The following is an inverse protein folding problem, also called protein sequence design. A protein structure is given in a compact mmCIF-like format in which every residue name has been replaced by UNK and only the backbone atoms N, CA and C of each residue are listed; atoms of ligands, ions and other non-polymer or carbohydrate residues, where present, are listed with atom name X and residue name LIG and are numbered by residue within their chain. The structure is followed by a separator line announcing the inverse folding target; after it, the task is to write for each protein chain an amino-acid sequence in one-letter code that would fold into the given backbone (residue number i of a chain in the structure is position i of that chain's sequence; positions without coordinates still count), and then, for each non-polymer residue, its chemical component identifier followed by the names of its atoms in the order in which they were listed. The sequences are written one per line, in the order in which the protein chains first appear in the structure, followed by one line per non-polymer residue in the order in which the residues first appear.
data_IF_245632001387
#
_entry.id   IF_245632001387
#
_cell.length_a   1.000
_cell.length_b   1.000
_cell.length_c   1.000
_cell.angle_alpha   90.00
_cell.angle_beta   90.00
_cell.angle_gamma   90.00
#
_symmetry.space_group_name_H-M   'P 1'
#
loop_
_entity.id
_entity.type
_entity.pdbx_description
1 polymer ?
#
# COMPACT_ATOMS: atom_id res chain seq x y z
N UNK A 1 20.60 -3.97 -25.76
CA UNK A 1 20.62 -3.29 -24.50
C UNK A 1 19.65 -3.13 -23.67
N UNK A 2 19.81 -3.55 -22.52
CA UNK A 2 18.78 -3.81 -21.34
C UNK A 2 17.86 -2.00 -21.17
N UNK A 3 17.05 -1.69 -20.70
CA UNK A 3 16.31 -1.03 -20.72
C UNK A 3 15.13 -0.40 -19.73
N UNK A 4 14.83 0.33 -18.41
CA UNK A 4 13.70 0.90 -18.08
C UNK A 4 12.78 1.75 -18.24
N UNK A 5 11.42 1.27 -18.72
CA UNK A 5 10.49 1.91 -19.19
C UNK A 5 9.59 2.94 -18.18
N UNK A 6 9.51 4.32 -18.19
CA UNK A 6 8.54 4.82 -17.36
C UNK A 6 7.54 5.46 -18.23
N UNK A 7 6.29 5.57 -18.01
CA UNK A 7 5.26 6.32 -18.19
C UNK A 7 5.61 7.79 -18.33
N UNK A 8 5.42 8.28 -19.56
CA UNK A 8 5.37 10.01 -19.03
C UNK A 8 4.58 10.67 -18.46
N UNK A 9 4.44 11.77 -17.77
CA UNK A 9 3.58 12.40 -17.10
C UNK A 9 2.98 13.37 -17.69
N UNK A 10 3.54 14.07 -18.96
CA UNK A 10 3.26 15.31 -19.83
C UNK A 10 1.79 14.65 -20.53
N UNK A 11 1.36 14.15 -20.50
CA UNK A 11 -0.25 13.81 -21.36
C UNK A 11 0.26 13.06 -22.55
N UNK A 12 1.31 13.36 -23.02
CA UNK A 12 1.60 12.45 -24.42
C UNK A 12 1.24 11.59 -24.38
N UNK A 13 1.44 10.52 -23.53
CA UNK A 13 0.93 9.01 -23.68
C UNK A 13 2.17 8.04 -23.67
N UNK A 14 3.49 8.99 -23.79
CA UNK A 14 4.60 8.55 -24.04
C UNK A 14 5.50 7.69 -23.22
N UNK A 15 6.89 6.98 -23.47
CA UNK A 15 7.36 6.47 -22.62
C UNK A 15 9.15 7.01 -22.78
N UNK A 16 9.34 6.54 -21.63
CA UNK A 16 10.82 7.24 -21.26
C UNK A 16 11.63 5.86 -21.61
N UNK A 17 12.61 5.62 -21.90
CA UNK A 17 13.32 4.56 -21.56
C UNK A 17 14.98 5.36 -20.62
N UNK A 18 15.57 4.57 -19.42
CA UNK A 18 16.37 4.60 -18.98
C UNK A 18 17.20 4.03 -18.93
N UNK A 19 18.70 3.85 -18.83
CA UNK A 19 19.18 3.11 -18.39
C UNK A 19 19.76 2.31 -17.12
N UNK A 20 19.45 0.91 -17.21
CA UNK A 20 19.47 0.57 -15.57
C UNK A 20 20.82 0.89 -14.41
N UNK A 21 21.72 1.64 -15.26
CA UNK A 21 22.84 2.12 -14.56
C UNK A 21 22.48 3.62 -14.12
N UNK A 22 21.74 4.25 -14.50
CA UNK A 22 21.13 5.73 -13.97
C UNK A 22 20.08 5.46 -12.79
N UNK A 23 19.62 4.43 -12.58
CA UNK A 23 18.54 4.59 -11.56
C UNK A 23 19.08 4.31 -10.17
N UNK A 24 18.96 5.02 -9.19
CA UNK A 24 19.58 4.73 -7.37
C UNK A 24 18.60 4.13 -6.98
N UNK A 25 18.80 3.66 -5.59
CA UNK A 25 17.58 3.25 -4.86
C UNK A 25 16.43 2.27 -5.47
N UNK A 26 16.48 1.05 -5.93
CA UNK A 26 15.56 0.52 -6.38
C UNK A 26 15.20 -0.50 -6.31
N UNK A 27 14.38 -0.86 -5.56
CA UNK A 27 13.33 -2.22 -4.79
C UNK A 27 12.93 -2.54 -6.01
N UNK A 28 12.65 -4.02 -6.08
CA UNK A 28 11.53 -5.10 -6.88
C UNK A 28 10.08 -4.81 -5.77
N UNK A 29 8.87 -4.50 -6.94
CA UNK A 29 7.86 -4.48 -6.15
C UNK A 29 6.76 -5.29 -6.80
N UNK A 30 6.76 -6.84 -6.67
CA UNK A 30 6.28 -7.40 -6.36
C UNK A 30 5.02 -7.34 -5.84
N UNK A 31 5.03 -6.76 -4.46
CA UNK A 31 4.19 -6.78 -3.27
C UNK A 31 4.94 -5.49 -2.83
N UNK A 32 4.06 -4.74 -2.34
CA UNK A 32 4.46 -3.58 -1.54
C UNK A 32 3.23 -3.23 -0.50
N UNK A 33 4.35 -2.34 0.68
CA UNK A 33 3.62 -2.07 1.97
C UNK A 33 2.37 -1.30 1.47
N UNK A 34 1.22 -1.01 2.69
CA UNK A 34 -0.17 -0.48 2.55
C UNK A 34 0.41 1.04 2.36
N UNK A 35 1.37 1.08 2.88
CA UNK A 35 2.21 2.75 2.99
C UNK A 35 2.95 3.24 1.50
N UNK A 36 3.31 2.06 1.09
CA UNK A 36 3.93 2.61 0.04
C UNK A 36 3.01 2.62 -1.27
N UNK A 37 1.35 2.07 -1.35
CA UNK A 37 0.71 2.34 -2.12
C UNK A 37 0.08 3.78 -1.86
N UNK A 38 0.23 4.41 -0.45
CA UNK A 38 -0.75 5.65 -0.73
C UNK A 38 -0.38 6.49 -1.86
N UNK A 39 -1.74 7.24 -2.11
CA UNK A 39 -1.79 7.67 -3.35
C UNK A 39 -2.19 7.03 -4.73
N UNK A 40 -1.74 5.98 -4.79
CA UNK A 40 -1.67 4.91 -5.82
C UNK A 40 -3.45 4.36 -5.89
N UNK A 41 -4.00 3.91 -6.91
CA UNK A 41 -4.86 3.10 -7.17
C UNK A 41 -4.55 1.77 -8.17
N UNK A 42 -5.27 0.76 -8.28
CA UNK A 42 -5.73 -0.03 -9.12
C UNK A 42 -6.46 -1.00 -9.25
N UNK A 43 -6.69 -1.45 -10.60
CA UNK A 43 -7.97 -2.03 -11.14
C UNK A 43 -8.36 -3.34 -10.12
N UNK A 44 -7.56 -3.97 -9.68
CA UNK A 44 -7.55 -4.89 -8.78
C UNK A 44 -6.31 -5.07 -7.32
N UNK A 45 -6.87 -5.17 -6.28
CA UNK A 45 -5.69 -5.17 -5.18
C UNK A 45 -6.07 -6.36 -4.66
N UNK A 46 -5.08 -7.14 -4.30
CA UNK A 46 -4.84 -8.18 -2.63
C UNK A 46 -4.42 -7.72 -1.86
N UNK A 47 -4.80 -7.77 -0.79
CA UNK A 47 -4.77 -7.52 0.29
C UNK A 47 -4.28 -8.57 1.53
N UNK A 48 -2.97 -8.93 1.97
CA UNK A 48 -2.58 -10.34 3.10
C UNK A 48 -2.23 -9.89 4.23
N UNK A 49 -3.18 -9.88 4.82
CA UNK A 49 -2.60 -10.28 6.34
C UNK A 49 -1.84 -10.94 6.95
N UNK A 50 -1.03 -10.44 8.04
CA UNK A 50 -0.01 -11.12 8.23
C UNK A 50 -0.66 -12.58 9.51
N UNK A 51 -0.41 -13.78 9.81
CA UNK A 51 -1.14 -14.71 10.68
C UNK A 51 -1.23 -14.29 11.83
N UNK A 52 0.26 -13.50 12.79
CA UNK A 52 -0.67 -12.58 13.88
C UNK A 52 -1.03 -11.39 14.01
N UNK A 53 -1.64 -10.74 14.86
CA UNK A 53 -2.01 -9.43 14.87
C UNK A 53 -0.32 -8.76 15.88
N UNK A 54 -0.39 -7.68 15.04
CA UNK A 54 0.99 -7.03 15.36
C UNK A 54 0.54 -5.42 15.81
N UNK A 55 1.14 -4.22 16.24
CA UNK A 55 0.81 -2.58 16.61
C UNK A 55 0.41 -2.26 15.66
N UNK A 56 0.95 -2.44 14.08
CA UNK A 56 0.84 -1.65 12.82
C UNK A 56 -0.32 -2.15 11.72
N UNK A 57 -0.88 -3.56 12.65
CA UNK A 57 -2.03 -4.26 12.01
C UNK A 57 -3.67 -3.75 12.82
N UNK A 58 -4.35 -2.69 11.94
CA UNK A 58 -4.87 -1.37 12.54
C UNK A 58 -6.08 -1.46 11.08
N UNK A 59 -7.38 -1.06 11.95
CA UNK A 59 -8.63 -0.59 10.95
C UNK A 59 -7.84 0.18 9.90
N UNK A 60 -7.56 1.32 9.87
CA UNK A 60 -6.86 2.75 9.36
C UNK A 60 -6.39 1.62 8.38
N UNK A 61 -5.38 1.03 8.97
CA UNK A 61 -4.62 0.66 7.51
C UNK A 61 -5.24 -0.75 6.83
N UNK A 62 -5.87 -1.93 6.92
CA UNK A 62 -7.28 -2.31 6.02
C UNK A 62 -7.76 -1.88 5.51
N UNK A 63 -8.27 -0.41 6.03
CA UNK A 63 -9.13 0.63 5.37
C UNK A 63 -8.58 1.42 4.13
N UNK A 64 -6.86 2.00 4.42
CA UNK A 64 -6.68 2.31 3.64
C UNK A 64 -6.07 1.36 2.43
N UNK A 65 -5.55 -0.19 3.07
CA UNK A 65 -5.56 -1.57 1.64
C UNK A 65 -6.88 -2.14 0.67
N UNK A 66 -7.75 -1.40 1.44
CA UNK A 66 -9.42 -1.64 0.39
C UNK A 66 -9.49 -0.69 -0.38
N UNK A 67 -9.11 0.81 0.03
CA UNK A 67 -9.48 1.83 -1.09
C UNK A 67 -8.43 2.23 -1.80
N UNK A 68 -7.60 1.07 -2.05
CA UNK A 68 -6.34 1.20 -3.25
C UNK A 68 -7.07 0.08 -4.59
N UNK A 69 -8.21 -0.49 -4.59
CA UNK A 69 -8.56 -1.09 -5.46
C UNK A 69 -10.00 -0.43 -6.09
N UNK A 70 -9.93 -0.33 -7.33
CA UNK A 70 -10.49 0.29 -8.00
C UNK A 70 -12.14 0.08 -8.03
N UNK A 71 -11.65 -1.67 -8.94
CA UNK A 71 -12.86 -2.44 -8.83
C UNK A 71 -13.07 -3.67 -8.48
N UNK A 72 -11.93 -4.39 -8.21
CA UNK A 72 -11.99 -5.69 -7.62
C UNK A 72 -11.10 -5.40 -6.44
N UNK A 73 -11.11 -6.29 -5.17
CA UNK A 73 -10.86 -6.71 -4.21
C UNK A 73 -10.40 -7.64 -3.54
N UNK A 74 -9.39 -8.25 -3.17
CA UNK A 74 -9.23 -10.00 -2.63
C UNK A 74 -8.71 -9.57 -0.97
N UNK A 75 -9.02 -10.15 -0.39
CA UNK A 75 -8.66 -10.54 1.27
C UNK A 75 -7.66 -12.06 1.23
N UNK A 76 -7.14 -12.07 1.79
CA UNK A 76 -6.32 -13.24 1.63
C UNK A 76 -5.95 -12.95 3.44
N UNK A 77 -6.53 -14.06 4.14
CA UNK A 77 -6.56 -14.28 5.64
C UNK A 77 -5.71 -15.70 5.87
N UNK A 78 -4.65 -15.42 6.64
CA UNK A 78 -3.85 -16.72 6.83
C UNK A 78 -4.23 -17.46 7.80
N UNK A 79 -4.79 -16.79 8.74
CA UNK A 79 -5.25 -17.36 10.29
C UNK A 79 -7.10 -16.56 10.31
N UNK A 80 -7.62 -17.55 10.41
CA UNK A 80 -9.50 -16.96 10.63
C UNK A 80 -9.81 -16.50 11.55
N UNK A 81 -10.16 -14.89 11.57
CA UNK A 81 -10.79 -14.72 12.78
C UNK A 81 -9.48 -13.26 12.81
N UNK A 82 -8.80 -13.12 11.94
CA UNK A 82 -7.36 -12.10 12.37
C UNK A 82 -7.88 -10.94 11.54
N UNK A 83 -8.73 -11.07 10.74
CA UNK A 83 -9.47 -9.71 10.17
C UNK A 83 -10.04 -8.93 11.34
N UNK A 84 -11.39 -9.31 11.61
CA UNK A 84 -12.52 -9.24 12.77
C UNK A 84 -11.72 -8.80 13.90
N UNK A 85 -10.79 -9.55 14.45
CA UNK A 85 -9.87 -8.87 15.24
C UNK A 85 -8.89 -7.85 14.86
N UNK A 86 -8.14 -7.64 13.97
CA UNK A 86 -7.88 -6.23 13.23
C UNK A 86 -8.73 -5.11 13.32
N UNK A 87 -9.79 -5.13 13.04
CA UNK A 87 -11.29 -4.19 13.09
C UNK A 87 -11.53 -3.88 14.27
N UNK A 88 -11.21 -4.41 15.56
CA UNK A 88 -11.34 -4.15 16.69
C UNK A 88 -10.19 -3.02 17.07
N UNK A 89 -9.21 -3.07 16.59
CA UNK A 89 -7.78 -2.05 16.95
C UNK A 89 -8.28 -0.67 16.21
N UNK A 90 -7.97 0.17 16.67
CA UNK A 90 -8.10 1.87 16.67
C UNK A 90 -6.33 2.42 16.64
N UNK A 91 -5.96 3.09 15.82
CA UNK A 91 -4.75 3.61 15.50
C UNK A 91 -5.06 4.56 16.71
N UNK A 92 -4.33 4.50 17.69
CA UNK A 92 -3.93 5.33 19.08
C UNK A 92 -3.14 6.57 18.80
N UNK A 93 -3.79 7.80 18.60
CA UNK A 93 -3.06 9.18 18.07
C UNK A 93 -3.00 9.85 20.10
N UNK A 94 -1.58 9.87 20.24
CA UNK A 94 -1.26 11.17 21.14
C UNK A 94 -1.00 12.21 20.47
N UNK A 95 -1.60 12.82 21.26
CA UNK A 95 -1.23 14.53 20.31
C UNK A 95 -1.82 15.19 21.59
N UNK A 96 -0.92 16.23 21.99
CA UNK A 96 -1.75 17.44 22.44
C UNK A 96 -2.70 18.27 22.08
N UNK A 97 -3.16 18.11 21.14
CA UNK A 97 -4.02 18.94 20.28
C UNK A 97 -5.50 18.26 20.95
N UNK A 98 -5.92 17.63 21.94
CA UNK A 98 -6.88 17.21 22.07
C UNK A 98 -6.85 17.72 23.67
N UNK A 99 -5.91 18.21 24.03
CA UNK A 99 -5.90 18.74 25.94
C UNK A 99 -6.67 20.13 25.75
N UNK A 100 -6.56 20.89 24.76
CA UNK A 100 -7.08 22.35 24.46
C UNK A 100 -6.42 23.41 25.52
N UNK A 101 -5.06 23.38 25.57
CA UNK A 101 -4.08 24.43 26.12
C UNK A 101 -4.18 25.64 25.06
#
# INVERSE_FOLDING_TARGET
VLRVAFPRNDGSGGVRFVLPSRLNEVETVYAMTVHKSQGSEFAHTALILPEALNPVLTKELIYTGITRAKHWFSLIEPRQGIFEEALRRKVKRLSGLMLGL
#
